data_IF_815671755482
#
_entry.id   IF_815671755482
#
_cell.length_a   1.000
_cell.length_b   1.000
_cell.length_c   1.000
_cell.angle_alpha   90.00
_cell.angle_beta   90.00
_cell.angle_gamma   90.00
#
_symmetry.space_group_name_H-M   'P 1'
#
loop_
_entity.id
_entity.type
_entity.pdbx_description
1 polymer ?
#
# COMPACT_ATOMS: atom_id res chain seq x y z
N UNK A 1 -17.27 -25.54 -8.94
CA UNK A 1 -16.78 -26.28 -8.01
C UNK A 1 -15.25 -25.66 -7.56
N UNK A 2 -14.75 -25.84 -6.54
CA UNK A 2 -14.19 -24.66 -5.65
C UNK A 2 -12.25 -25.66 -6.18
N UNK A 3 -11.56 -25.31 -6.69
CA UNK A 3 -10.29 -26.25 -6.57
C UNK A 3 -9.32 -25.74 -6.03
N UNK A 4 -8.03 -26.64 -5.81
CA UNK A 4 -6.86 -26.02 -5.67
C UNK A 4 -6.34 -24.73 -6.49
N UNK A 5 -5.77 -24.14 -6.07
CA UNK A 5 -4.80 -22.79 -6.44
C UNK A 5 -6.26 -21.83 -6.81
N UNK A 6 -7.30 -21.88 -6.67
CA UNK A 6 -8.22 -20.92 -6.91
C UNK A 6 -8.24 -20.28 -6.00
N UNK A 7 -8.65 -18.89 -6.10
CA UNK A 7 -9.25 -17.54 -5.49
C UNK A 7 -10.87 -17.73 -4.84
N UNK A 8 -10.80 -17.28 -3.48
CA UNK A 8 -12.33 -17.15 -3.32
C UNK A 8 -12.89 -16.40 -2.01
N UNK A 9 -13.61 -16.03 -1.51
CA UNK A 9 -14.04 -14.68 -0.58
C UNK A 9 -14.96 -15.40 0.27
N UNK A 10 -14.54 -14.98 1.58
CA UNK A 10 -15.86 -15.49 2.46
C UNK A 10 -16.82 -14.62 2.57
N UNK A 11 -18.25 -15.66 2.44
CA UNK A 11 -19.41 -15.26 2.66
C UNK A 11 -20.03 -14.22 4.09
N UNK A 12 -19.45 -14.32 4.65
CA UNK A 12 -19.91 -13.72 5.92
C UNK A 12 -18.60 -13.70 6.84
N UNK A 13 -18.85 -13.31 8.11
CA UNK A 13 -17.91 -13.37 9.24
C UNK A 13 -17.51 -14.55 9.62
N UNK A 14 -15.93 -14.78 9.73
CA UNK A 14 -15.66 -16.32 10.40
C UNK A 14 -14.27 -15.86 11.23
N UNK A 15 -14.27 -16.21 12.08
CA UNK A 15 -13.24 -17.09 12.98
C UNK A 15 -12.50 -15.37 13.28
N UNK A 16 -12.85 -14.34 12.91
CA UNK A 16 -12.40 -12.89 13.38
C UNK A 16 -11.87 -12.30 11.82
N UNK A 17 -11.89 -12.98 10.85
CA UNK A 17 -12.31 -12.81 9.34
C UNK A 17 -13.28 -12.15 8.85
N UNK A 18 -13.44 -10.95 8.37
CA UNK A 18 -14.48 -9.92 7.60
C UNK A 18 -14.87 -10.65 6.58
N UNK A 19 -16.35 -10.46 6.27
CA UNK A 19 -16.79 -10.81 5.47
C UNK A 19 -16.14 -10.52 4.10
N UNK A 20 -16.19 -10.93 2.94
CA UNK A 20 -15.24 -10.58 1.49
C UNK A 20 -13.95 -10.75 2.41
N UNK A 21 -13.11 -10.77 2.69
CA UNK A 21 -11.73 -11.69 3.06
C UNK A 21 -11.43 -12.91 1.64
N UNK A 22 -10.37 -12.40 0.80
CA UNK A 22 -9.89 -12.90 -0.13
C UNK A 22 -9.01 -14.03 0.65
N UNK A 23 -9.18 -15.54 0.36
CA UNK A 23 -8.22 -16.66 0.18
C UNK A 23 -7.83 -17.40 -1.27
N UNK A 24 -6.96 -17.82 -0.68
CA UNK A 24 -5.96 -18.84 -1.70
C UNK A 24 -6.11 -19.91 -1.55
N UNK A 25 -7.17 -20.41 -2.02
CA UNK A 25 -7.30 -22.55 -2.14
C UNK A 25 -6.11 -23.30 -2.07
N UNK A 26 -5.89 -24.03 -0.83
CA UNK A 26 -4.79 -24.64 -0.78
C UNK A 26 -4.67 -26.28 -1.14
N UNK A 27 -5.96 -26.81 -0.67
CA UNK A 27 -6.34 -28.13 -0.03
C UNK A 27 -8.17 -28.07 -0.36
N UNK A 28 -8.50 -28.89 -0.95
CA UNK A 28 -10.12 -29.26 -1.05
C UNK A 28 -10.00 -30.58 -0.84
N UNK A 29 -11.36 -30.83 0.23
CA UNK A 29 -11.52 -32.18 0.63
C UNK A 29 -13.39 -31.91 0.17
N UNK A 30 -14.19 -32.86 -0.05
CA UNK A 30 -15.69 -32.95 -0.35
C UNK A 30 -16.62 -31.80 0.32
N UNK A 31 -16.72 -32.04 1.54
CA UNK A 31 -17.37 -30.36 2.29
C UNK A 31 -16.00 -29.50 2.59
N UNK A 32 -15.11 -29.66 2.70
CA UNK A 32 -14.36 -28.49 3.37
C UNK A 32 -13.01 -28.11 2.36
N UNK A 33 -12.50 -26.50 2.10
CA UNK A 33 -11.32 -26.51 1.79
C UNK A 33 -10.39 -26.33 3.08
N UNK A 34 -8.67 -25.57 2.55
CA UNK A 34 -7.90 -25.69 3.44
C UNK A 34 -7.30 -24.26 2.66
N UNK A 35 -7.78 -22.86 3.20
CA UNK A 35 -7.55 -21.88 2.30
C UNK A 35 -6.76 -21.02 3.42
N UNK A 36 -5.81 -20.45 2.63
CA UNK A 36 -4.88 -19.11 3.10
C UNK A 36 -5.31 -18.14 2.73
N UNK A 37 -6.07 -17.05 4.30
CA UNK A 37 -6.49 -15.51 3.88
C UNK A 37 -5.40 -14.68 4.20
N UNK A 38 -5.07 -14.00 2.61
CA UNK A 38 -4.04 -13.36 2.66
C UNK A 38 -3.45 -12.20 3.39
N UNK A 39 -4.86 -11.36 3.64
CA UNK A 39 -5.05 -9.95 4.50
C UNK A 39 -4.45 -10.19 5.79
N UNK A 40 -4.76 -11.08 6.33
CA UNK A 40 -4.17 -11.74 7.93
C UNK A 40 -2.89 -12.68 8.01
N UNK A 41 -2.66 -13.39 7.13
CA UNK A 41 -1.45 -14.23 6.88
C UNK A 41 -1.91 -15.33 7.62
N UNK A 42 -3.04 -16.01 7.51
CA UNK A 42 -3.90 -17.17 8.51
C UNK A 42 -3.94 -18.27 7.60
N UNK A 43 -4.12 -19.45 8.43
CA UNK A 43 -4.51 -21.02 7.10
C UNK A 43 -5.58 -20.84 7.92
N UNK A 44 -6.97 -21.59 7.09
CA UNK A 44 -8.15 -22.16 7.83
C UNK A 44 -8.90 -23.41 7.11
N UNK A 45 -8.88 -24.33 8.17
CA UNK A 45 -9.57 -25.63 7.37
C UNK A 45 -11.82 -25.05 7.56
N UNK A 46 -12.49 -24.50 6.61
CA UNK A 46 -13.36 -24.03 6.12
C UNK A 46 -14.40 -24.97 5.44
N UNK A 47 -15.29 -25.00 5.55
CA UNK A 47 -16.63 -25.56 5.24
C UNK A 47 -16.53 -24.90 3.88
N UNK A 48 -17.02 -25.23 2.64
CA UNK A 48 -17.22 -25.16 1.10
C UNK A 48 -18.27 -24.10 1.13
N UNK A 49 -19.59 -24.11 2.28
CA UNK A 49 -20.73 -23.45 1.83
C UNK A 49 -20.32 -21.92 2.29
N UNK A 50 -19.04 -21.00 3.13
CA UNK A 50 -18.72 -20.27 3.72
C UNK A 50 -17.66 -19.61 2.78
N UNK A 51 -17.77 -19.93 1.41
CA UNK A 51 -16.42 -19.32 0.47
C UNK A 51 -17.07 -19.62 -0.54
N UNK A 52 -16.54 -18.47 -1.23
CA UNK A 52 -17.37 -18.38 -2.81
C UNK A 52 -16.16 -18.17 -3.78
N UNK A 53 -16.33 -19.00 -4.96
CA UNK A 53 -15.01 -18.42 -6.02
C UNK A 53 -14.94 -17.50 -6.34
N UNK A 54 -13.77 -16.32 -6.60
CA UNK A 54 -13.50 -15.21 -6.97
C UNK A 54 -12.34 -15.16 -8.34
N UNK A 55 -13.17 -15.27 -9.23
CA UNK A 55 -12.71 -14.92 -10.64
C UNK A 55 -11.44 -13.34 -10.35
N UNK A 56 -9.92 -13.48 -10.04
CA UNK A 56 -9.35 -12.19 -9.26
C UNK A 56 -9.14 -11.56 -10.72
N UNK A 57 -8.76 -12.09 -11.96
CA UNK A 57 -8.85 -11.34 -13.18
C UNK A 57 -9.84 -10.10 -13.33
N UNK A 58 -10.98 -10.48 -13.12
CA UNK A 58 -11.77 -9.42 -13.10
C UNK A 58 -12.28 -8.79 -12.07
N UNK A 59 -10.87 -8.44 -11.20
CA UNK A 59 -11.46 -7.04 -10.12
C UNK A 59 -9.96 -6.39 -10.36
N UNK A 60 -10.37 -5.06 -9.86
CA UNK A 60 -9.91 -3.70 -9.95
C UNK A 60 -10.20 -3.14 -11.48
N UNK A 61 -9.58 -1.99 -12.08
CA UNK A 61 -10.53 -1.44 -13.22
C UNK A 61 -10.47 -2.54 -14.45
N UNK A 62 -10.92 -2.79 -15.45
CA UNK A 62 -11.96 -1.64 -15.40
C UNK A 62 -13.78 -1.94 -14.22
N UNK A 63 -13.66 -3.23 -13.93
CA UNK A 63 -14.76 -3.79 -12.46
C UNK A 63 -14.97 -2.91 -11.92
N UNK A 64 -16.47 -3.76 -10.89
CA UNK A 64 -16.84 -2.81 -9.96
C UNK A 64 -15.83 -2.70 -8.55
N UNK A 65 -15.42 -4.35 -8.70
CA UNK A 65 -14.83 -4.74 -7.18
C UNK A 65 -13.48 -4.38 -7.54
N UNK A 66 -12.79 -4.20 -6.45
CA UNK A 66 -11.23 -4.17 -6.54
C UNK A 66 -10.94 -4.89 -4.81
N UNK A 67 -9.94 -5.49 -4.97
CA UNK A 67 -9.23 -6.32 -3.82
C UNK A 67 -8.04 -5.20 -3.12
N UNK A 68 -8.21 -4.45 -2.06
CA UNK A 68 -7.54 -4.02 -1.52
C UNK A 68 -5.56 -5.05 -1.14
N UNK A 69 -4.87 -3.70 -1.64
CA UNK A 69 -3.58 -4.53 -1.35
C UNK A 69 -2.83 -4.93 -0.22
N UNK A 70 -3.35 -4.38 0.63
CA UNK A 70 -3.54 -4.59 2.02
C UNK A 70 -3.97 -5.50 3.04
N UNK A 71 -5.35 -5.25 3.17
CA UNK A 71 -6.55 -6.30 4.35
C UNK A 71 -7.12 -7.20 2.71
N UNK A 72 -6.45 -7.44 1.78
CA UNK A 72 -7.07 -8.44 0.77
C UNK A 72 -8.61 -8.69 1.12
N UNK A 73 -9.34 -7.80 1.39
CA UNK A 73 -10.53 -7.66 1.30
C UNK A 73 -10.68 -7.09 -0.08
N UNK A 74 -12.20 -8.06 -0.51
CA UNK A 74 -12.94 -7.48 -1.92
C UNK A 74 -13.73 -6.73 -1.93
N UNK A 75 -13.93 -5.06 -2.36
CA UNK A 75 -14.29 -4.04 -1.77
C UNK A 75 -14.94 -3.51 -3.25
N UNK A 76 -15.94 -2.25 -3.02
CA UNK A 76 -16.45 -1.56 -3.98
C UNK A 76 -15.69 -0.89 -5.12
N UNK A 77 -15.01 -0.48 -5.53
CA UNK A 77 -13.62 0.49 -6.02
C UNK A 77 -13.64 1.87 -6.03
N UNK A 78 -14.44 2.42 -6.70
CA UNK A 78 -14.82 3.76 -6.76
C UNK A 78 -15.62 4.11 -5.66
N UNK A 79 -15.62 3.57 -4.70
CA UNK A 79 -16.80 3.83 -3.60
C UNK A 79 -15.73 3.66 -2.04
N UNK A 80 -14.79 2.29 -1.92
CA UNK A 80 -13.94 1.96 -0.91
C UNK A 80 -12.54 2.61 -1.43
N UNK A 81 -11.79 3.23 -2.79
CA UNK A 81 -10.76 3.19 -2.67
C UNK A 81 -10.28 5.43 -3.25
N UNK A 82 -9.93 5.73 -3.18
CA UNK A 82 -9.52 7.10 -3.19
C UNK A 82 -9.04 7.20 -4.53
N UNK A 83 -9.69 7.69 -5.60
CA UNK A 83 -9.23 8.48 -6.81
C UNK A 83 -7.57 8.78 -6.54
N UNK A 84 -6.62 8.42 -7.41
CA UNK A 84 -5.34 9.09 -7.28
C UNK A 84 -4.77 9.49 -8.59
N UNK A 85 -5.09 8.82 -9.91
CA UNK A 85 -4.52 9.17 -10.98
C UNK A 85 -5.56 9.27 -11.90
N UNK A 86 -5.10 9.82 -12.95
CA UNK A 86 -5.95 9.78 -14.52
C UNK A 86 -5.14 8.92 -15.45
N UNK A 87 -5.25 8.33 -16.19
CA UNK A 87 -4.63 7.43 -17.47
C UNK A 87 -4.50 8.07 -18.63
N UNK A 88 -3.55 7.91 -19.27
CA UNK A 88 -3.99 8.65 -20.94
C UNK A 88 -5.08 8.50 -21.65
N UNK A 89 -5.92 7.70 -21.41
CA UNK A 89 -7.56 7.69 -21.80
C UNK A 89 -8.09 8.32 -21.22
N UNK A 90 -7.97 9.16 -20.06
CA UNK A 90 -8.76 10.41 -19.12
C UNK A 90 -9.77 9.39 -18.16
N UNK A 91 -9.47 7.62 -18.07
CA UNK A 91 -10.10 7.25 -17.39
C UNK A 91 -9.09 7.18 -15.42
N UNK A 92 -10.05 7.56 -14.69
CA UNK A 92 -9.73 7.76 -13.12
C UNK A 92 -8.94 6.34 -12.72
N UNK A 93 -8.07 6.61 -11.96
CA UNK A 93 -7.65 5.27 -11.17
C UNK A 93 -7.34 5.34 -9.94
N UNK A 94 -8.00 4.60 -9.32
CA UNK A 94 -7.87 4.61 -7.83
C UNK A 94 -6.61 3.65 -7.10
N UNK A 95 -6.51 4.11 -5.91
CA UNK A 95 -5.14 3.59 -5.11
C UNK A 95 -5.64 2.26 -4.93
N UNK A 96 -4.43 1.42 -4.77
CA UNK A 96 -4.73 -0.15 -4.13
C UNK A 96 -4.79 -0.47 -3.33
N UNK A 97 -4.49 0.43 -2.23
CA UNK A 97 -5.15 0.83 -0.48
C UNK A 97 -6.89 1.09 -0.63
N UNK A 98 -7.71 0.43 0.01
CA UNK A 98 -8.93 1.09 0.29
C UNK A 98 -8.78 2.32 1.57
N UNK A 99 -9.65 3.08 1.58
CA UNK A 99 -10.06 3.84 2.55
C UNK A 99 -9.47 3.73 4.00
N UNK A 100 -10.13 2.44 4.72
CA UNK A 100 -9.93 2.13 5.99
C UNK A 100 -8.19 1.73 6.07
N UNK A 101 -7.88 1.12 4.96
CA UNK A 101 -6.39 0.72 5.55
C UNK A 101 -5.69 1.92 5.03
N UNK A 102 -5.94 3.01 4.67
CA UNK A 102 -4.77 4.06 4.30
C UNK A 102 -5.76 4.93 5.37
N UNK A 103 -6.58 5.08 6.47
CA UNK A 103 -6.43 5.99 7.47
C UNK A 103 -5.16 5.29 8.59
N UNK A 104 -4.84 3.70 8.56
CA UNK A 104 -3.73 3.22 9.37
C UNK A 104 -2.15 3.75 9.01
N UNK A 105 -2.04 3.83 7.71
CA UNK A 105 -1.24 4.23 6.62
C UNK A 105 -0.71 5.61 7.25
N UNK A 106 -1.74 6.37 7.17
CA UNK A 106 -1.40 8.07 6.96
C UNK A 106 -0.90 8.44 7.92
N UNK A 107 -1.56 7.85 9.17
CA UNK A 107 -1.23 7.82 11.08
C UNK A 107 -1.91 9.46 10.98
N UNK A 108 -0.72 10.23 11.42
CA UNK A 108 -1.11 11.55 12.34
C UNK A 108 -0.62 12.59 10.92
N UNK A 109 -1.68 13.41 10.55
CA UNK A 109 -1.87 14.24 9.51
C UNK A 109 -0.60 15.54 10.64
N UNK A 110 0.58 15.87 9.26
CA UNK A 110 1.34 17.41 9.98
C UNK A 110 0.21 18.33 10.48
N UNK A 111 0.64 18.81 11.86
CA UNK A 111 0.41 19.63 12.79
C UNK A 111 0.55 20.84 12.01
N UNK A 112 -0.56 21.70 12.18
CA UNK A 112 -0.99 23.65 11.36
C UNK A 112 0.39 24.60 11.89
N UNK A 113 0.67 24.07 13.26
CA UNK A 113 1.68 25.07 13.53
C UNK A 113 2.65 24.69 13.15
N UNK A 114 3.29 23.18 13.00
CA UNK A 114 4.31 22.64 12.59
C UNK A 114 4.54 23.08 11.19
N UNK A 115 3.25 23.14 10.38
CA UNK A 115 3.27 23.36 8.96
C UNK A 115 3.79 24.53 8.99
N UNK A 116 3.18 25.63 9.13
CA UNK A 116 3.23 27.49 9.16
C UNK A 116 4.70 27.50 9.63
N UNK A 117 5.36 26.62 10.68
CA UNK A 117 7.04 26.99 10.99
C UNK A 117 7.69 26.87 10.11
N UNK A 118 7.31 25.76 9.18
CA UNK A 118 8.02 24.64 8.18
C UNK A 118 7.82 25.62 6.44
N UNK A 119 6.79 26.04 6.23
CA UNK A 119 6.70 26.94 5.61
C UNK A 119 7.25 28.78 5.36
N UNK A 120 7.45 28.89 6.68
CA UNK A 120 8.00 29.89 7.28
C UNK A 120 9.73 29.98 6.54
N UNK A 121 10.35 28.53 6.67
CA UNK A 121 11.96 28.18 6.08
C UNK A 121 11.86 27.90 4.86
N UNK A 122 10.75 27.49 3.83
CA UNK A 122 10.74 27.36 2.88
C UNK A 122 11.80 27.40 1.77
N UNK A 123 12.45 26.98 1.23
CA UNK A 123 13.58 27.00 0.13
C UNK A 123 13.23 27.33 -1.17
N UNK A 124 13.36 28.59 -1.97
CA UNK A 124 12.23 29.18 -2.58
C UNK A 124 13.68 29.38 -3.89
N UNK A 125 15.16 29.83 -3.65
CA UNK A 125 16.15 29.86 -5.65
C UNK A 125 16.75 28.38 -5.20
N UNK A 126 17.34 27.55 -4.43
CA UNK A 126 18.48 26.87 -4.79
C UNK A 126 18.10 25.46 -3.31
N UNK A 127 17.96 24.59 -3.28
CA UNK A 127 17.86 22.99 -2.76
C UNK A 127 19.03 22.20 -2.88
N UNK A 128 19.22 21.57 -1.89
CA UNK A 128 19.98 20.34 -2.12
C UNK A 128 18.96 19.07 -1.05
N UNK A 129 18.67 18.47 -1.58
CA UNK A 129 17.82 17.39 -0.66
C UNK A 129 18.86 16.80 0.52
N UNK A 130 18.37 16.40 1.66
CA UNK A 130 19.38 15.85 2.48
C UNK A 130 19.32 14.24 2.66
N UNK A 131 18.13 13.48 1.84
CA UNK A 131 18.44 12.37 1.43
C UNK A 131 19.73 12.10 0.73
N UNK A 132 18.68 12.32 -0.89
CA UNK A 132 19.77 11.84 -2.29
C UNK A 132 20.69 12.95 -2.63
N UNK A 133 20.94 14.09 -1.89
CA UNK A 133 22.31 15.21 -1.79
C UNK A 133 21.75 15.62 -3.36
N UNK A 134 21.11 15.58 -4.04
CA UNK A 134 21.10 16.02 -5.17
C UNK A 134 20.20 17.82 -5.08
N UNK A 135 21.35 18.59 -5.77
CA UNK A 135 20.94 19.97 -5.79
C UNK A 135 19.13 20.29 -7.14
N UNK A 136 18.53 21.36 -6.64
CA UNK A 136 17.41 21.76 -7.41
C UNK A 136 17.12 22.95 -7.66
N UNK A 137 16.58 23.83 -8.30
CA UNK A 137 15.86 24.62 -8.49
C UNK A 137 14.20 24.12 -7.85
N UNK A 138 13.89 24.76 -6.84
CA UNK A 138 12.48 24.55 -5.96
C UNK A 138 11.37 24.50 -7.01
N UNK A 139 10.37 23.77 -7.61
CA UNK A 139 8.82 23.96 -7.94
C UNK A 139 9.46 24.00 -9.72
N UNK A 140 10.52 24.14 -10.55
CA UNK A 140 11.43 23.90 -11.60
C UNK A 140 11.98 22.95 -11.60
N UNK A 141 12.63 22.00 -11.69
CA UNK A 141 13.23 21.18 -11.44
C UNK A 141 13.15 19.58 -10.25
N UNK A 142 12.65 20.04 -9.41
CA UNK A 142 12.06 19.09 -8.75
C UNK A 142 10.99 19.61 -7.50
N UNK A 143 9.76 19.50 -6.99
CA UNK A 143 8.75 19.77 -5.94
C UNK A 143 9.39 19.23 -4.61
N UNK A 144 9.36 19.98 -3.93
CA UNK A 144 9.69 19.89 -2.67
C UNK A 144 8.15 19.89 -1.54
N UNK A 145 8.48 19.04 -0.64
CA UNK A 145 7.84 18.91 0.21
C UNK A 145 8.02 18.70 2.10
N UNK A 146 7.27 19.34 2.76
CA UNK A 146 7.27 19.01 4.37
C UNK A 146 7.55 17.58 4.77
N UNK A 147 8.24 16.78 4.62
CA UNK A 147 8.25 15.32 5.58
C UNK A 147 7.79 15.27 7.38
N UNK A 148 7.06 14.54 7.33
CA UNK A 148 6.02 14.50 8.90
C UNK A 148 6.63 13.24 9.25
N UNK A 149 6.48 13.11 10.76
CA UNK A 149 6.37 11.66 11.32
C UNK A 149 5.05 11.69 11.70
N UNK A 150 4.44 10.53 10.68
CA UNK A 150 3.20 9.81 10.69
C UNK A 150 2.53 9.15 12.32
N UNK A 151 3.59 9.29 13.48
CA UNK A 151 3.25 9.27 14.68
C UNK A 151 2.46 10.31 15.62
N UNK A 152 3.43 11.14 15.30
CA UNK A 152 3.38 12.35 16.42
C UNK A 152 2.68 13.42 15.49
N UNK A 153 2.56 13.72 14.06
CA UNK A 153 2.34 14.57 13.17
C UNK A 153 3.70 16.14 13.35
N UNK A 154 4.65 15.74 13.84
CA UNK A 154 5.69 16.61 13.79
C UNK A 154 6.46 16.49 12.43
N UNK A 155 6.66 17.61 11.91
CA UNK A 155 7.39 17.99 10.72
C UNK A 155 9.00 17.48 11.15
N UNK A 156 9.30 16.92 10.14
CA UNK A 156 11.03 16.57 9.92
C UNK A 156 11.65 17.42 9.22
N UNK A 157 12.13 17.15 8.05
CA UNK A 157 12.79 18.58 7.02
C UNK A 157 11.90 18.78 5.86
N UNK A 158 12.02 19.92 5.05
CA UNK A 158 12.23 20.18 3.78
C UNK A 158 13.11 18.63 2.90
N UNK A 159 12.02 18.02 2.03
CA UNK A 159 13.02 17.09 0.67
C UNK A 159 11.98 17.38 -0.35
N UNK A 160 12.68 16.32 -1.31
CA UNK A 160 12.17 16.37 -2.69
C UNK A 160 11.26 14.84 -2.44
N UNK A 161 10.23 15.46 -3.13
CA UNK A 161 8.91 14.48 -3.79
C UNK A 161 9.63 12.89 -3.69
N UNK A 162 10.38 13.08 -4.43
CA UNK A 162 10.63 11.68 -5.19
C UNK A 162 11.77 10.82 -4.07
N UNK A 163 12.06 11.68 -2.85
CA UNK A 163 12.61 10.99 -1.67
C UNK A 163 11.45 10.43 -0.79
N UNK A 164 10.49 11.44 -0.47
CA UNK A 164 9.43 11.40 0.33
C UNK A 164 8.45 9.86 -0.19
N UNK A 165 8.49 9.69 -1.28
CA UNK A 165 7.20 8.61 -1.83
C UNK A 165 8.24 7.97 -2.05
N UNK A 166 9.45 7.93 -1.85
CA UNK A 166 10.35 6.76 -1.71
C UNK A 166 10.56 6.11 -0.21
N UNK A 167 10.57 7.27 0.85
CA UNK A 167 10.55 6.78 2.54
C UNK A 167 8.79 5.91 2.70
N UNK A 168 7.95 6.88 1.87
CA UNK A 168 6.50 5.66 1.99
C UNK A 168 6.55 4.41 1.39
N UNK A 169 7.16 4.42 0.10
CA UNK A 169 7.65 3.00 -0.36
C UNK A 169 8.18 1.69 0.90
N UNK A 170 8.76 2.04 1.48
CA UNK A 170 9.22 1.47 3.00
C UNK A 170 8.73 1.87 4.10
N UNK A 171 7.28 2.09 3.86
CA UNK A 171 6.75 2.47 5.36
C UNK A 171 7.13 3.17 5.70
N UNK A 172 8.04 4.36 5.95
CA UNK A 172 8.84 5.07 6.91
C UNK A 172 9.71 4.40 7.83
N UNK A 173 9.70 3.05 7.69
CA UNK A 173 10.41 1.70 8.66
C UNK A 173 12.01 1.64 8.06
N UNK A 174 12.69 2.10 9.99
CA UNK A 174 14.36 1.72 9.31
C UNK A 174 14.38 0.09 9.18
N UNK A 175 13.32 -0.54 10.03
CA UNK A 175 13.94 -2.36 9.76
C UNK A 175 13.51 -2.67 8.27
N UNK A 176 13.13 -1.90 7.48
CA UNK A 176 12.17 -2.63 6.15
C UNK A 176 13.78 -1.69 5.24
N UNK A 177 14.04 -0.46 5.61
CA UNK A 177 15.38 -0.23 4.71
C UNK A 177 16.23 -1.05 5.04
N UNK A 178 16.57 -1.46 6.25
CA UNK A 178 18.23 -2.11 6.38
C UNK A 178 17.65 -3.75 5.76
N UNK A 179 16.59 -4.25 5.72
CA UNK A 179 16.12 -5.54 4.62
C UNK A 179 16.72 -4.69 3.17
N UNK A 180 16.21 -3.65 2.71
CA UNK A 180 16.62 -3.26 1.15
C UNK A 180 18.57 -3.62 1.20
N UNK A 181 18.67 -2.76 2.20
CA UNK A 181 20.23 -2.31 2.02
C UNK A 181 20.56 -3.86 1.89
N UNK A 182 20.28 -4.47 2.67
CA UNK A 182 21.08 -6.53 2.85
C UNK A 182 21.08 -7.27 1.46
N UNK A 183 19.63 -6.54 1.11
CA UNK A 183 19.43 -7.22 -0.48
C UNK A 183 20.65 -6.52 -1.51
N UNK A 184 20.33 -4.90 -1.84
CA UNK A 184 21.28 -4.76 -2.44
C UNK A 184 22.95 -5.20 -2.07
N UNK A 185 23.14 -5.74 -1.20
CA UNK A 185 24.47 -6.14 -0.57
C UNK A 185 24.96 -7.24 -1.13
N UNK A 186 23.88 -7.99 -1.17
CA UNK A 186 23.70 -9.45 -1.31
C UNK A 186 23.98 -9.81 -2.94
N UNK A 187 23.37 -8.52 -3.77
CA UNK A 187 23.48 -8.89 -5.27
C UNK A 187 24.55 -8.14 -5.68
N UNK A 188 25.40 -6.90 -4.90
CA UNK A 188 26.61 -5.93 -5.23
C UNK A 188 27.61 -7.12 -5.58
N UNK A 189 27.81 -8.02 -4.48
CA UNK A 189 29.23 -8.95 -4.49
C UNK A 189 28.80 -10.22 -5.52
N UNK A 190 27.74 -10.45 -6.26
CA UNK A 190 27.64 -10.90 -7.27
C UNK A 190 27.76 -10.40 -8.79
N UNK A 191 28.55 -9.14 -8.70
CA UNK A 191 28.44 -7.96 -9.66
C UNK A 191 30.25 -8.03 -10.24
N UNK A 192 30.87 -8.78 -9.86
CA UNK A 192 32.54 -8.63 -9.84
C UNK A 192 32.87 -10.20 -10.19
N UNK A 193 32.25 -9.97 -11.62
CA UNK A 193 33.09 -10.98 -12.60
C UNK A 193 33.23 -10.66 -13.41
#
# INVERSE_FOLDING_TARGET
>A
MIKVNDFVVLTEKYKGLDKNSVGFVEKVTPSKAKVFFIGKNIEIDIDLSKIKFLDVTKTGKPYKYKICNVCHILKEDYKDFDINQTDAKGRKTTRPTCTECRKAIDGVALKKSKKNRMEAIRPEKFFICPICKKPSIPYVTANLVIDHDHDTGNAREWICDSCNTGLGRFKDSIELMQEAIKYLKRHAKNQKS
#
